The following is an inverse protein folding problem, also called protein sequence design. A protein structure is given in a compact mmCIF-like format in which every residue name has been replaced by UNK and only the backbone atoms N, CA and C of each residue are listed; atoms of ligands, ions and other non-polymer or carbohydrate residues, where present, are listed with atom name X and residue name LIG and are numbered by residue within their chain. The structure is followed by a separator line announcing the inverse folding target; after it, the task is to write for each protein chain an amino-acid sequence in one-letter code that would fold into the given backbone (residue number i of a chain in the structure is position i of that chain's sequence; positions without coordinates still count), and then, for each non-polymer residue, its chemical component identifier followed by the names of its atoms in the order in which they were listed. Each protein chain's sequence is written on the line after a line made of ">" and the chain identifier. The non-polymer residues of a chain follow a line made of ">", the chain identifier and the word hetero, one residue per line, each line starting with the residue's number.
data_IF_988796767985
#
_entry.id   IF_988796767985
#
_cell.length_a   1.000
_cell.length_b   1.000
_cell.length_c   1.000
_cell.angle_alpha   90.00
_cell.angle_beta   90.00
_cell.angle_gamma   90.00
#
_symmetry.space_group_name_H-M   'P 1'
#
loop_
_entity.id
_entity.type
_entity.pdbx_description
1 polymer ?
#
# COMPACT_ATOMS: atom_id res chain seq x y z
N UNK A 1 24.58 -12.19 20.07
CA UNK A 1 23.27 -12.69 20.75
C UNK A 1 22.51 -11.05 21.06
N UNK A 2 23.83 -10.06 21.92
CA UNK A 2 23.16 -9.01 22.40
C UNK A 2 23.16 -7.64 21.14
N UNK A 3 23.36 -7.79 20.20
CA UNK A 3 22.98 -7.45 19.17
C UNK A 3 21.54 -7.23 18.64
N UNK A 4 20.71 -8.67 18.24
CA UNK A 4 19.51 -8.71 17.67
C UNK A 4 18.53 -8.41 19.07
N UNK A 5 19.03 -8.45 20.29
CA UNK A 5 17.81 -8.00 21.51
C UNK A 5 17.54 -6.31 21.66
N UNK A 6 18.80 -5.55 20.88
CA UNK A 6 18.16 -4.24 20.86
C UNK A 6 16.96 -3.93 19.66
N UNK A 7 16.93 -4.20 18.38
CA UNK A 7 16.70 -4.67 17.71
C UNK A 7 15.11 -5.17 17.31
N UNK A 8 14.51 -6.08 18.04
CA UNK A 8 13.74 -6.71 18.83
C UNK A 8 12.71 -5.45 19.81
N UNK A 9 13.68 -5.07 20.34
CA UNK A 9 12.94 -4.12 21.93
C UNK A 9 13.13 -2.53 20.51
N UNK A 10 13.17 -2.05 20.01
CA UNK A 10 12.93 -1.15 18.97
C UNK A 10 11.58 -1.31 18.38
N UNK A 11 11.54 -2.56 17.31
CA UNK A 11 10.20 -3.07 16.95
C UNK A 11 9.29 -3.35 17.82
N UNK A 12 9.17 -3.93 19.58
CA UNK A 12 8.18 -4.26 20.40
C UNK A 12 7.73 -2.20 20.61
N UNK A 13 8.92 -1.38 20.45
CA UNK A 13 8.23 0.08 21.01
C UNK A 13 7.59 0.66 19.89
N UNK A 14 8.23 0.31 18.32
CA UNK A 14 7.73 0.78 17.14
C UNK A 14 5.90 0.31 17.41
N UNK A 15 5.88 -1.36 17.49
CA UNK A 15 4.21 -1.62 17.91
C UNK A 15 3.40 -0.57 18.35
N UNK A 16 3.93 -0.93 20.05
CA UNK A 16 3.92 -0.27 20.98
C UNK A 16 2.85 0.58 20.52
N UNK A 17 3.59 2.02 19.99
CA UNK A 17 3.40 3.16 19.75
C UNK A 17 1.97 3.41 18.85
N UNK A 18 2.38 2.36 17.62
CA UNK A 18 1.15 1.95 16.33
C UNK A 18 -0.04 1.74 17.29
N UNK A 19 0.11 0.60 18.37
CA UNK A 19 -1.09 0.28 18.56
C UNK A 19 -1.65 1.33 19.71
N UNK A 20 -1.13 2.46 20.31
CA UNK A 20 -1.43 3.31 21.52
C UNK A 20 -2.42 4.50 20.49
N UNK A 21 -1.66 4.65 19.34
CA UNK A 21 -2.21 6.05 18.76
C UNK A 21 -3.48 4.90 17.88
N UNK A 22 -3.66 3.74 17.42
CA UNK A 22 -4.91 3.43 17.29
C UNK A 22 -5.97 3.12 18.14
N UNK A 23 -5.90 3.48 19.60
CA UNK A 23 -6.81 3.29 20.31
C UNK A 23 -7.93 5.06 20.22
N UNK A 24 -7.53 6.01 19.42
CA UNK A 24 -7.74 6.94 19.40
C UNK A 24 -9.08 6.90 17.86
N UNK A 25 -10.05 8.23 17.89
CA UNK A 25 -11.04 8.29 17.14
C UNK A 25 -10.59 8.23 15.82
N UNK A 26 -11.37 8.02 14.43
CA UNK A 26 -11.31 7.69 12.93
C UNK A 26 -11.59 8.82 12.21
N UNK A 27 -10.81 9.05 10.78
CA UNK A 27 -11.54 9.83 10.03
C UNK A 27 -13.05 9.65 9.95
N UNK A 28 -13.75 10.69 9.69
CA UNK A 28 -15.11 10.83 9.53
C UNK A 28 -15.88 9.81 10.42
N UNK A 29 -15.76 9.85 12.13
CA UNK A 29 -16.21 9.08 13.04
C UNK A 29 -17.59 10.00 13.11
N UNK A 30 -19.01 9.27 13.36
CA UNK A 30 -20.22 10.16 13.71
C UNK A 30 -20.53 11.27 12.72
N UNK A 31 -19.98 11.20 11.38
CA UNK A 31 -19.86 12.24 10.39
C UNK A 31 -21.00 11.79 9.14
N UNK A 32 -22.38 11.21 9.21
CA UNK A 32 -22.86 11.16 7.79
C UNK A 32 -23.07 12.43 7.29
N UNK A 33 -23.98 12.00 5.84
CA UNK A 33 -23.52 11.25 4.91
C UNK A 33 -22.35 10.08 4.75
N UNK A 34 -21.31 10.73 4.33
CA UNK A 34 -20.36 10.29 3.45
C UNK A 34 -19.25 10.08 4.33
N UNK A 35 -18.92 10.21 5.73
CA UNK A 35 -17.99 9.60 6.52
C UNK A 35 -16.66 9.94 6.17
N UNK A 36 -15.59 9.13 6.59
CA UNK A 36 -13.99 9.50 6.25
C UNK A 36 -13.78 8.07 5.54
N UNK A 37 -12.39 8.05 5.92
CA UNK A 37 -11.40 7.27 4.79
C UNK A 37 -11.81 5.61 5.49
N UNK A 38 -12.09 5.47 6.97
CA UNK A 38 -12.55 4.53 7.22
C UNK A 38 -13.53 4.27 6.74
N UNK A 39 -14.63 4.66 5.91
CA UNK A 39 -16.16 3.97 5.29
C UNK A 39 -15.25 3.49 4.06
N UNK A 40 -14.65 4.87 3.70
CA UNK A 40 -14.08 4.18 2.11
C UNK A 40 -13.30 2.63 2.19
N UNK A 41 -12.90 2.10 3.35
CA UNK A 41 -11.92 1.14 3.13
C UNK A 41 -12.92 -0.09 3.62
N UNK A 42 -13.61 -0.10 4.26
CA UNK A 42 -14.90 -0.97 4.31
C UNK A 42 -15.69 -1.18 3.13
N UNK A 43 -15.93 0.08 2.73
CA UNK A 43 -17.15 -0.10 1.24
C UNK A 43 -16.27 -0.71 0.36
N UNK A 44 -15.04 -0.39 -0.42
CA UNK A 44 -14.09 -1.41 -1.04
C UNK A 44 -13.87 -2.96 -0.14
N UNK A 45 -14.22 -3.04 1.13
CA UNK A 45 -14.49 -4.76 1.45
C UNK A 45 -15.38 -5.39 0.55
N UNK A 46 -16.87 -4.82 1.40
CA UNK A 46 -17.90 -4.83 0.87
C UNK A 46 -17.74 -5.11 -0.84
N UNK A 47 -17.62 -4.00 -2.13
CA UNK A 47 -17.51 -4.03 -3.38
C UNK A 47 -16.93 -5.22 -3.80
N UNK A 48 -15.40 -5.60 -3.20
CA UNK A 48 -14.59 -6.42 -3.68
C UNK A 48 -15.02 -8.06 -3.78
N UNK A 49 -16.22 -8.12 -2.37
CA UNK A 49 -16.31 -9.38 -1.76
C UNK A 49 -17.66 -9.68 -2.15
N UNK A 50 -18.89 -9.14 -2.79
CA UNK A 50 -20.01 -9.42 -2.93
C UNK A 50 -19.81 -8.70 -4.44
N UNK A 51 -19.27 -7.99 -5.49
CA UNK A 51 -19.55 -7.68 -6.52
C UNK A 51 -18.50 -8.61 -7.47
N UNK A 52 -18.92 -8.89 -8.74
CA UNK A 52 -17.98 -9.67 -9.55
C UNK A 52 -17.16 -8.62 -10.11
N UNK A 53 -15.46 -9.05 -10.35
CA UNK A 53 -14.53 -8.58 -10.65
C UNK A 53 -14.32 -7.27 -11.87
N UNK A 54 -15.22 -7.71 -12.69
CA UNK A 54 -15.87 -6.49 -13.73
C UNK A 54 -16.34 -5.34 -13.11
N UNK A 55 -17.15 -5.34 -11.92
CA UNK A 55 -18.08 -4.18 -11.30
C UNK A 55 -17.46 -3.45 -10.25
N UNK A 56 -16.10 -3.29 -10.01
CA UNK A 56 -15.25 -2.72 -9.09
C UNK A 56 -15.21 -1.23 -9.41
N UNK A 57 -15.27 -1.18 -10.45
CA UNK A 57 -14.57 0.16 -11.15
C UNK A 57 -15.44 0.75 -12.01
N UNK A 58 -16.87 0.13 -11.78
CA UNK A 58 -17.78 0.81 -12.65
C UNK A 58 -18.77 1.23 -11.85
N UNK A 59 -19.91 2.21 -12.22
CA UNK A 59 -21.13 2.90 -11.88
C UNK A 59 -22.07 1.52 -12.19
N UNK A 60 -22.88 1.14 -11.14
CA UNK A 60 -24.08 0.47 -11.55
C UNK A 60 -25.33 0.91 -10.17
N UNK A 61 -26.19 -0.25 -10.09
CA UNK A 61 -27.04 0.00 -9.04
C UNK A 61 -26.61 -0.16 -7.63
N UNK A 62 -25.48 -1.51 -7.58
CA UNK A 62 -24.97 -1.59 -6.25
C UNK A 62 -23.68 -1.03 -6.16
N UNK A 63 -23.28 -0.44 -7.00
CA UNK A 63 -21.36 0.32 -6.74
C UNK A 63 -21.83 1.64 -7.23
N UNK A 64 -21.89 2.50 -6.24
CA UNK A 64 -22.21 4.20 -6.56
C UNK A 64 -20.97 4.63 -6.62
N UNK A 65 -19.88 5.32 -7.41
CA UNK A 65 -18.73 5.88 -7.17
C UNK A 65 -18.68 7.02 -6.92
N UNK A 66 -19.70 8.14 -6.59
CA UNK A 66 -19.89 9.18 -5.64
C UNK A 66 -19.79 8.66 -3.94
N UNK A 67 -19.92 7.57 -3.89
CA UNK A 67 -19.66 6.69 -2.24
C UNK A 67 -18.76 5.95 -2.12
N UNK A 68 -17.48 6.71 -2.07
CA UNK A 68 -16.05 6.42 -2.04
C UNK A 68 -15.51 4.65 -3.18
N UNK A 69 -15.98 5.28 -4.10
CA UNK A 69 -15.49 4.35 -5.18
C UNK A 69 -13.77 3.95 -4.87
N UNK A 70 -14.22 2.79 -6.04
CA UNK A 70 -12.44 2.12 -5.65
C UNK A 70 -11.10 3.15 -5.99
N UNK A 71 -10.30 3.94 -6.11
CA UNK A 71 -9.29 4.68 -6.69
C UNK A 71 -7.90 4.10 -6.38
N UNK A 72 -8.18 3.18 -6.25
CA UNK A 72 -6.62 2.44 -5.97
C UNK A 72 -6.31 1.61 -6.85
N UNK A 73 -5.08 0.66 -7.52
CA UNK A 73 -4.84 0.27 -8.43
C UNK A 73 -5.32 -1.32 -8.23
N UNK A 74 -5.42 -2.68 -8.91
CA UNK A 74 -6.26 -3.79 -8.96
C UNK A 74 -5.26 -4.40 -7.83
N UNK A 75 -3.96 -4.26 -6.87
CA UNK A 75 -3.38 -5.02 -5.12
C UNK A 75 -4.26 -4.47 -4.34
N UNK A 76 -4.33 -3.58 -4.61
CA UNK A 76 -5.32 -2.49 -3.53
C UNK A 76 -6.75 -3.24 -3.33
N UNK A 77 -7.15 -3.45 -4.30
CA UNK A 77 -8.60 -4.04 -4.68
C UNK A 77 -8.30 -5.63 -4.44
N UNK A 78 -7.53 -6.28 -4.53
CA UNK A 78 -7.10 -7.86 -3.68
C UNK A 78 -7.25 -7.91 -2.42
N UNK A 79 -5.72 -7.01 -1.70
CA UNK A 79 -6.33 -6.78 -0.73
C UNK A 79 -7.26 -6.57 0.26
N UNK A 80 -7.92 -5.95 -0.07
CA UNK A 80 -9.35 -5.16 0.37
C UNK A 80 -10.62 -6.81 0.14
N UNK A 81 -10.52 -7.31 -0.42
CA UNK A 81 -11.08 -8.74 -1.03
C UNK A 81 -10.32 -9.56 -0.15
N UNK A 82 -9.22 -9.73 0.27
CA UNK A 82 -8.50 -10.86 0.66
C UNK A 82 -8.87 -10.28 2.95
N UNK A 83 -9.18 -9.04 2.72
CA UNK A 83 -9.54 -8.50 4.75
C UNK A 83 -11.09 -8.80 4.45
N UNK A 84 -11.82 -8.73 3.49
CA UNK A 84 -13.12 -9.25 3.12
C UNK A 84 -13.88 -10.52 3.39
N UNK A 85 -13.38 -11.50 3.13
CA UNK A 85 -13.16 -12.86 3.43
C UNK A 85 -13.02 -12.96 4.80
N UNK A 86 -11.78 -12.35 5.20
CA UNK A 86 -11.44 -12.14 6.87
C UNK A 86 -12.86 -12.01 7.87
N UNK A 87 -13.47 -10.74 7.27
CA UNK A 87 -14.88 -9.96 7.64
C UNK A 87 -15.80 -10.21 7.55
N UNK A 88 -15.73 -11.27 6.69
CA UNK A 88 -17.30 -12.11 6.47
C UNK A 88 -17.31 -13.66 7.61
N UNK A 89 -15.93 -13.83 7.57
CA UNK A 89 -15.89 -15.01 8.54
C UNK A 89 -16.48 -15.07 9.95
N UNK A 90 -15.94 -13.19 10.50
CA UNK A 90 -15.71 -13.07 11.82
C UNK A 90 -17.36 -12.63 12.14
N UNK A 91 -17.70 -11.48 11.12
CA UNK A 91 -18.97 -11.02 10.90
C UNK A 91 -19.35 -10.36 9.79
N UNK A 92 -20.38 -11.33 9.46
CA UNK A 92 -20.89 -11.07 7.59
C UNK A 92 -21.49 -9.24 7.60
N UNK A 93 -22.18 -8.81 8.68
CA UNK A 93 -22.81 -7.60 8.91
C UNK A 93 -21.99 -6.53 8.94
N UNK A 94 -20.73 -6.58 8.72
CA UNK A 94 -19.78 -5.80 8.42
C UNK A 94 -19.42 -5.08 6.60
N UNK A 95 -19.61 -6.09 6.30
CA UNK A 95 -19.92 -6.13 4.76
C UNK A 95 -21.32 -6.34 3.59
N UNK A 96 -22.32 -6.62 4.34
CA UNK A 96 -23.61 -6.71 3.70
C UNK A 96 -23.90 -5.69 3.00
N UNK A 97 -24.07 -5.97 1.68
CA UNK A 97 -24.27 -4.88 0.41
C UNK A 97 -25.66 -4.48 1.06
N UNK A 98 -25.40 -3.27 0.84
CA UNK A 98 -26.82 -1.96 0.61
C UNK A 98 -26.57 -1.67 2.16
N UNK A 99 -26.76 -2.33 3.21
CA UNK A 99 -26.89 -2.51 4.75
C UNK A 99 -25.70 -2.19 5.29
N UNK A 100 -24.89 -2.20 5.03
CA UNK A 100 -23.36 -1.82 6.02
C UNK A 100 -22.73 -0.26 5.75
N UNK A 101 -23.13 0.33 4.78
CA UNK A 101 -22.94 1.20 4.60
C UNK A 101 -23.48 2.57 6.01
N UNK A 102 -21.75 3.06 6.15
CA UNK A 102 -21.82 4.08 7.76
C UNK A 102 -21.72 2.97 8.79
N UNK A 103 -21.25 1.82 8.41
CA UNK A 103 -21.30 0.62 9.75
C UNK A 103 -20.23 0.60 10.80
N UNK A 104 -20.95 1.24 11.60
CA UNK A 104 -19.98 1.66 12.99
C UNK A 104 -20.17 1.09 14.38
N UNK A 105 -18.99 0.15 14.77
CA UNK A 105 -18.75 -0.50 15.89
C UNK A 105 -17.50 -0.82 16.34
N UNK A 106 -17.30 -0.80 18.07
CA UNK A 106 -15.52 -1.32 17.76
C UNK A 106 -15.11 -2.17 17.95
N UNK A 107 -16.32 -3.49 17.62
CA UNK A 107 -15.29 -5.09 16.59
C UNK A 107 -15.18 -4.48 15.69
N UNK A 108 -15.78 -3.90 14.55
CA UNK A 108 -15.30 -3.41 13.32
C UNK A 108 -14.26 -2.49 13.38
N UNK A 109 -14.01 -1.75 14.14
CA UNK A 109 -12.76 -1.01 14.29
C UNK A 109 -11.85 -1.33 14.91
N UNK A 110 -11.64 -2.48 16.01
CA UNK A 110 -10.62 -3.54 16.25
C UNK A 110 -10.23 -4.33 15.29
N UNK A 111 -10.90 -4.60 14.31
CA UNK A 111 -10.71 -5.62 13.41
C UNK A 111 -9.87 -4.76 12.19
N UNK A 112 -10.12 -3.71 11.83
CA UNK A 112 -10.04 -2.89 10.50
C UNK A 112 -8.33 -1.97 11.13
N UNK A 113 -8.13 -2.43 12.38
CA UNK A 113 -7.06 -1.95 13.40
C UNK A 113 -5.79 -2.84 13.36
N UNK A 114 -6.12 -4.45 13.38
CA UNK A 114 -5.49 -5.41 13.73
C UNK A 114 -5.30 -5.62 11.79
N UNK A 115 -5.66 -5.67 10.76
CA UNK A 115 -5.51 -5.43 9.57
C UNK A 115 -4.55 -5.08 9.12
N UNK A 116 -4.11 -3.54 9.35
CA UNK A 116 -3.37 -2.29 9.19
C UNK A 116 -1.99 -2.79 9.97
N UNK A 117 -1.97 -3.20 10.98
CA UNK A 117 -1.18 -3.79 12.34
C UNK A 117 -0.34 -4.73 10.96
N UNK A 118 -1.02 -5.85 10.94
CA UNK A 118 -1.12 -7.00 10.54
C UNK A 118 -0.22 -6.94 8.87
N UNK A 119 -0.33 -6.47 7.74
CA UNK A 119 -0.14 -5.43 6.99
C UNK A 119 1.66 -4.93 6.88
N UNK A 120 1.18 -4.23 8.14
CA UNK A 120 2.92 -3.74 8.28
C UNK A 120 3.96 -4.33 8.97
N UNK A 121 3.30 -5.07 9.77
CA UNK A 121 4.63 -6.46 10.16
C UNK A 121 4.99 -7.30 9.17
N UNK A 122 3.65 -7.56 8.26
CA UNK A 122 4.37 -8.66 6.97
C UNK A 122 5.28 -7.88 5.88
N UNK A 123 5.06 -6.84 5.60
CA UNK A 123 5.86 -5.66 4.73
C UNK A 123 6.37 -5.05 5.40
N UNK A 124 6.46 -3.56 5.67
CA UNK A 124 7.22 -2.39 6.18
C UNK A 124 7.89 -2.87 7.21
N UNK A 125 7.87 -3.61 8.31
CA UNK A 125 8.67 -3.61 9.70
C UNK A 125 9.68 -4.61 9.16
N UNK A 126 9.82 -5.71 8.36
CA UNK A 126 10.49 -6.08 8.19
C UNK A 126 11.82 -5.83 7.38
N UNK A 127 11.02 -4.78 5.63
CA UNK A 127 11.72 -4.10 4.99
C UNK A 127 12.81 -2.87 5.42
N UNK A 128 12.37 -2.02 6.78
CA UNK A 128 13.08 -1.44 7.60
C UNK A 128 14.20 -2.14 8.51
N UNK A 129 13.56 -2.79 9.23
CA UNK A 129 14.73 -4.22 9.62
C UNK A 129 15.84 -4.41 8.81
N UNK A 130 15.67 -4.99 7.98
CA UNK A 130 16.51 -5.51 7.05
C UNK A 130 17.23 -4.43 6.17
N UNK A 131 16.72 -3.60 5.92
CA UNK A 131 17.45 -2.29 5.43
C UNK A 131 18.29 -1.50 6.36
N UNK A 132 18.16 -1.15 7.27
CA UNK A 132 18.97 -0.37 8.30
C UNK A 132 20.09 -1.72 8.76
N UNK A 133 19.73 -2.91 9.11
CA UNK A 133 21.03 -4.23 8.69
C UNK A 133 21.76 -3.95 7.54
N UNK A 134 21.42 -4.29 6.42
CA UNK A 134 22.27 -3.99 4.96
C UNK A 134 23.07 -2.96 4.94
N UNK A 135 22.82 -1.99 5.49
CA UNK A 135 23.66 -0.48 5.85
C UNK A 135 25.13 -0.86 5.96
N UNK A 136 25.83 -0.39 4.85
CA UNK A 136 27.47 -0.91 4.97
C UNK A 136 28.16 0.29 6.05
N UNK A 137 28.98 -0.07 6.40
CA UNK A 137 29.98 0.90 7.18
C UNK A 137 29.44 2.31 8.44
N UNK A 138 28.08 1.46 8.95
CA UNK A 138 27.54 2.21 9.89
C UNK A 138 27.24 1.15 10.74
N UNK A 139 27.55 1.88 12.11
CA UNK A 139 27.69 1.25 13.88
C UNK A 139 27.04 1.02 13.74
N UNK A 140 26.42 -0.53 14.74
CA UNK A 140 25.24 -0.99 15.09
C UNK A 140 24.21 0.01 15.68
N UNK A 141 25.05 0.49 17.08
CA UNK A 141 23.63 1.81 17.67
C UNK A 141 23.65 2.77 16.64
N UNK A 142 23.61 3.44 15.23
CA UNK A 142 23.81 3.85 14.81
C UNK A 142 22.39 3.61 13.43
N UNK A 143 22.73 2.05 12.83
CA UNK A 143 21.35 1.01 12.74
C UNK A 143 20.67 1.01 13.45
N UNK A 144 20.46 0.77 14.87
CA UNK A 144 19.33 0.85 15.55
C UNK A 144 18.30 2.45 15.98
N UNK A 145 20.15 2.90 16.37
CA UNK A 145 18.93 4.47 16.05
C UNK A 145 18.21 5.04 14.66
N UNK A 146 18.78 4.56 13.42
CA UNK A 146 17.99 4.88 12.17
C UNK A 146 16.73 4.04 11.45
N UNK A 147 16.47 2.65 12.67
CA UNK A 147 15.57 1.88 12.48
C UNK A 147 14.53 2.48 13.29
N UNK A 148 14.76 2.96 14.64
CA UNK A 148 14.17 3.11 15.65
C UNK A 148 13.75 4.71 14.65
N UNK A 149 14.20 5.65 14.87
CA UNK A 149 13.97 7.07 13.68
C UNK A 149 12.82 6.84 12.35
N UNK A 150 12.54 5.33 11.60
CA UNK A 150 12.07 5.24 10.59
C UNK A 150 10.73 4.69 11.18
N UNK A 151 10.71 3.50 12.40
CA UNK A 151 9.97 3.19 12.91
C UNK A 151 8.98 3.87 13.65
N UNK A 152 8.97 4.67 14.21
CA UNK A 152 8.94 5.72 14.82
C UNK A 152 8.30 7.49 14.58
N UNK A 153 8.31 7.11 13.09
CA UNK A 153 8.09 8.44 12.02
C UNK A 153 6.65 8.82 12.47
N UNK A 154 6.32 10.04 12.90
CA UNK A 154 5.17 10.53 13.24
C UNK A 154 4.02 10.88 12.10
N UNK A 155 4.46 11.03 11.03
CA UNK A 155 3.39 11.51 10.27
C UNK A 155 3.05 10.04 9.74
N UNK A 156 3.98 8.82 9.41
CA UNK A 156 2.72 7.82 8.61
C UNK A 156 2.40 7.28 9.96
N UNK A 157 2.50 7.00 11.31
CA UNK A 157 1.77 6.69 12.34
C UNK A 157 0.54 7.20 12.72
N UNK A 158 0.83 8.52 12.62
CA UNK A 158 -0.73 9.44 12.62
C UNK A 158 -2.03 8.95 11.58
N UNK A 159 -1.39 8.88 10.15
CA UNK A 159 -1.96 9.13 9.35
C UNK A 159 -2.69 7.34 8.77
N UNK A 160 -2.19 6.64 9.61
CA UNK A 160 -1.97 5.17 9.27
C UNK A 160 -3.12 4.64 10.30
N UNK A 161 -2.44 5.01 11.79
CA UNK A 161 -2.96 3.97 13.10
C UNK A 161 -3.82 5.28 13.71
N UNK A 162 -3.77 6.99 13.35
CA UNK A 162 -4.76 7.99 14.09
C UNK A 162 -5.83 8.20 13.22
N UNK A 163 -5.49 9.14 12.18
CA UNK A 163 -6.30 9.39 10.87
C UNK A 163 -7.51 8.47 10.05
N UNK A 164 -6.42 7.48 9.95
CA UNK A 164 -7.08 6.45 9.27
C UNK A 164 -7.40 6.77 7.47
N UNK A 165 -6.64 8.22 7.41
CA UNK A 165 -6.89 8.84 6.32
C UNK A 165 -6.52 8.02 4.66
N UNK A 166 -5.47 7.22 4.93
CA UNK A 166 -5.35 6.48 3.59
C UNK A 166 -4.57 5.55 4.38
N UNK A 167 -5.60 4.01 4.41
CA UNK A 167 -5.20 2.85 5.24
C UNK A 167 -3.88 2.06 4.42
N UNK A 168 -3.50 1.31 4.82
CA UNK A 168 -1.89 1.04 4.30
C UNK A 168 -1.28 1.77 3.52
N UNK A 169 -0.87 2.89 3.53
CA UNK A 169 0.18 3.49 3.12
C UNK A 169 1.81 2.50 3.29
N UNK A 170 1.95 2.14 4.60
CA UNK A 170 3.18 1.29 4.87
C UNK A 170 3.21 0.58 4.19
N UNK A 171 2.34 -0.48 3.52
CA UNK A 171 2.52 -1.17 2.70
C UNK A 171 3.18 -0.85 0.97
N UNK A 172 2.74 0.20 0.84
CA UNK A 172 3.47 0.12 -0.60
C UNK A 172 4.84 1.19 -0.49
N UNK A 173 4.69 1.68 0.88
CA UNK A 173 6.24 2.31 0.87
C UNK A 173 7.06 0.84 1.31
N UNK A 174 6.36 -0.09 1.96
CA UNK A 174 7.13 -1.21 2.44
C UNK A 174 7.86 -2.00 0.96
N UNK A 175 7.04 -1.96 0.18
CA UNK A 175 7.21 -2.82 -0.93
C UNK A 175 8.41 -2.00 -1.70
N UNK A 176 8.62 -0.30 -1.74
CA UNK A 176 9.48 0.64 -1.92
C UNK A 176 10.42 -0.02 -1.74
N UNK A 177 10.38 0.14 -0.38
CA UNK A 177 11.62 -0.28 0.79
C UNK A 177 12.10 -1.32 0.10
N UNK A 178 11.57 -2.46 0.21
CA UNK A 178 12.30 -3.68 0.15
C UNK A 178 12.58 -3.44 -1.87
N UNK A 179 11.77 -3.02 -3.01
CA UNK A 179 12.80 -2.04 -4.19
C UNK A 179 13.88 -1.71 -4.00
N UNK A 180 13.93 -0.71 -3.10
CA UNK A 180 15.78 -0.26 -2.85
C UNK A 180 16.20 -1.19 -1.99
N UNK A 181 16.07 -1.95 -1.05
CA UNK A 181 16.73 -2.85 -0.54
C UNK A 181 17.25 -3.83 -2.12
N UNK A 182 16.36 -4.48 -2.61
CA UNK A 182 16.80 -5.80 -3.82
C UNK A 182 17.79 -5.43 -4.64
N UNK A 183 17.49 -4.09 -5.16
CA UNK A 183 18.39 -3.10 -5.94
C UNK A 183 19.48 -2.59 -5.50
N UNK A 184 19.73 -2.18 -4.13
CA UNK A 184 21.26 -2.42 -3.76
C UNK A 184 21.77 -3.43 -3.01
N UNK A 185 21.19 -4.58 -3.06
CA UNK A 185 22.00 -6.06 -3.19
C UNK A 185 21.79 -6.71 -3.86
N UNK A 186 22.09 -6.37 -5.06
CA UNK A 186 22.21 -6.41 -6.35
C UNK A 186 21.06 -7.68 -6.97
N UNK A 187 20.34 -8.01 -5.92
CA UNK A 187 18.63 -8.53 -6.50
C UNK A 187 18.12 -7.82 -7.64
N UNK A 188 18.28 -7.57 -8.29
CA UNK A 188 17.78 -6.41 -9.39
C UNK A 188 16.30 -6.82 -10.15
N UNK A 189 16.44 -7.94 -10.10
CA UNK A 189 14.96 -8.68 -10.39
C UNK A 189 14.16 -8.67 -9.30
N UNK A 190 13.95 -8.86 -8.13
CA UNK A 190 13.28 -8.97 -7.09
C UNK A 190 13.08 -7.92 -6.38
N UNK A 191 13.71 -6.58 -6.83
CA UNK A 191 13.72 -5.31 -6.27
C UNK A 191 12.38 -4.68 -7.12
N UNK A 192 13.12 -4.82 -8.54
CA UNK A 192 12.02 -4.72 -9.86
C UNK A 192 10.84 -4.79 -9.31
N UNK A 193 10.53 -5.94 -9.21
CA UNK A 193 9.07 -7.07 -8.80
C UNK A 193 8.42 -6.19 -7.43
N UNK A 194 9.22 -5.80 -6.27
CA UNK A 194 8.58 -5.09 -5.23
C UNK A 194 8.40 -4.23 -5.48
N UNK A 195 8.93 -3.33 -6.28
CA UNK A 195 8.57 -2.06 -6.87
C UNK A 195 7.55 -1.94 -7.58
N UNK A 196 7.47 -2.64 -8.57
CA UNK A 196 6.30 -2.93 -8.94
C UNK A 196 4.84 -3.29 -8.61
N UNK A 197 5.25 -3.95 -7.80
CA UNK A 197 3.81 -4.25 -6.00
C UNK A 197 3.81 -2.88 -5.86
N UNK A 198 4.49 -2.44 -5.44
CA UNK A 198 4.92 -0.63 -4.71
C UNK A 198 3.45 -0.05 -5.48
N UNK A 199 4.22 0.53 -6.87
CA UNK A 199 2.83 1.12 -7.42
C UNK A 199 1.79 0.22 -7.98
N UNK A 200 1.72 -0.49 -7.75
CA UNK A 200 -0.13 -1.60 -8.24
C UNK A 200 -0.56 -0.88 -6.78
N UNK A 201 0.00 -0.51 -6.02
CA UNK A 201 -0.40 -1.10 -4.48
C UNK A 201 -1.51 0.86 -4.52
N UNK A 202 0.02 1.38 -4.64
CA UNK A 202 -0.51 3.15 -4.62
C UNK A 202 0.20 3.74 -5.79
N UNK A 203 -0.66 4.26 -6.59
CA UNK A 203 0.11 5.05 -7.67
C UNK A 203 0.74 6.47 -7.62
N UNK A 204 1.04 6.57 -6.30
CA UNK A 204 1.75 7.61 -5.97
C UNK A 204 3.43 7.39 -5.64
N UNK A 205 3.60 6.00 -5.71
CA UNK A 205 4.88 5.33 -5.92
C UNK A 205 5.90 5.84 -7.27
N UNK A 206 4.63 6.27 -8.35
CA UNK A 206 5.30 6.39 -9.32
C UNK A 206 5.94 7.74 -9.55
N UNK A 207 6.28 8.46 -8.47
CA UNK A 207 7.40 9.67 -7.96
C UNK A 207 8.45 9.10 -7.90
N UNK A 208 9.03 8.13 -7.31
CA UNK A 208 9.54 7.21 -7.36
C UNK A 208 10.35 6.33 -8.49
N UNK A 209 9.37 6.56 -10.02
CA UNK A 209 9.65 5.24 -10.52
C UNK A 209 10.77 6.23 -11.91
N UNK A 210 11.03 7.01 -11.75
CA UNK A 210 12.05 7.62 -12.56
C UNK A 210 13.74 7.42 -11.85
N UNK A 211 13.61 7.45 -10.40
CA UNK A 211 15.26 7.16 -10.10
C UNK A 211 15.46 5.64 -10.28
N UNK A 212 13.95 4.86 -10.34
CA UNK A 212 14.80 3.18 -10.15
C UNK A 212 14.99 2.95 -11.28
N UNK A 213 14.16 3.98 -12.26
CA UNK A 213 14.37 3.38 -13.84
C UNK A 213 15.84 3.81 -14.50
N UNK A 214 15.94 5.10 -14.12
CA UNK A 214 17.82 5.67 -14.62
C UNK A 214 19.01 4.79 -13.68
N UNK A 215 18.52 3.91 -12.20
CA UNK A 215 19.03 3.26 -11.64
C UNK A 215 19.51 1.83 -12.07
N UNK A 216 18.61 1.26 -12.68
CA UNK A 216 18.49 -0.08 -13.24
C UNK A 216 19.20 0.33 -14.65
N UNK A 217 18.99 0.92 -15.60
CA UNK A 217 19.27 1.37 -16.56
C UNK A 217 20.77 1.70 -16.78
N UNK A 218 21.46 2.44 -15.56
CA UNK A 218 22.85 2.62 -15.34
C UNK A 218 23.41 1.43 -15.06
N UNK A 219 22.64 0.31 -14.43
CA UNK A 219 23.39 -0.64 -14.04
C UNK A 219 23.21 -1.50 -15.43
N UNK A 220 22.41 -1.58 -16.51
CA UNK A 220 22.47 -2.27 -17.76
C UNK A 220 23.75 -1.51 -18.76
N UNK A 221 23.78 -0.61 -18.60
CA UNK A 221 25.21 0.05 -19.05
C UNK A 221 26.49 -0.46 -18.74
N UNK A 222 26.65 -0.15 -17.55
CA UNK A 222 28.16 -0.42 -17.10
C UNK A 222 28.42 -2.06 -17.26
N UNK A 223 27.50 -2.97 -17.26
CA UNK A 223 27.35 -4.29 -17.37
C UNK A 223 28.01 -4.65 -18.88
N UNK A 224 27.65 -3.60 -19.71
CA UNK A 224 27.64 -3.50 -21.76
C UNK A 224 26.48 -4.14 -22.24
N UNK A 225 25.98 -3.44 -22.61
CA UNK A 225 24.92 -3.55 -23.46
C UNK A 225 24.38 -4.24 -25.07
N UNK A 226 26.25 -4.65 -25.01
CA UNK A 226 26.38 -5.89 -26.52
C UNK A 226 26.88 -7.13 -25.86
N UNK A 227 26.38 -7.27 -24.18
CA UNK A 227 26.27 -8.60 -23.44
C UNK A 227 25.73 -8.91 -22.34
N UNK A 228 26.24 -9.03 -21.03
CA UNK A 228 25.23 -9.14 -20.09
C UNK A 228 24.49 -8.09 -19.61
N UNK A 229 24.71 -6.82 -20.02
CA UNK A 229 23.89 -6.05 -19.90
C UNK A 229 22.21 -6.03 -20.69
N UNK A 230 22.70 -6.41 -21.79
CA UNK A 230 21.36 -6.25 -22.89
C UNK A 230 20.26 -7.78 -22.05
N UNK A 231 21.27 -8.72 -21.48
CA UNK A 231 20.70 -9.91 -21.04
C UNK A 231 19.72 -9.50 -19.76
N UNK A 232 21.00 -8.69 -18.68
CA UNK A 232 19.95 -7.94 -17.80
C UNK A 232 18.41 -6.88 -18.22
N UNK A 233 18.74 -5.55 -19.39
CA UNK A 233 18.23 -5.69 -19.65
C UNK A 233 16.10 -6.12 -19.54
N UNK A 234 16.79 -7.36 -20.77
CA UNK A 234 15.49 -8.12 -21.06
C UNK A 234 14.97 -8.39 -20.15
N UNK A 235 15.53 -9.05 -18.91
CA UNK A 235 15.40 -10.07 -17.73
C UNK A 235 14.25 -8.96 -16.93
N UNK A 236 15.00 -8.03 -16.80
CA UNK A 236 13.93 -6.45 -15.65
C UNK A 236 12.86 -5.74 -16.84
N UNK A 237 13.09 -5.66 -18.06
CA UNK A 237 11.52 -5.40 -19.14
C UNK A 237 10.26 -6.70 -18.37
N UNK A 238 11.11 -8.09 -18.65
CA UNK A 238 10.18 -9.07 -18.91
C UNK A 238 9.44 -8.89 -17.24
N UNK A 239 10.34 -8.76 -16.15
CA UNK A 239 9.80 -8.73 -14.50
C UNK A 239 8.83 -7.78 -14.95
N UNK A 240 9.08 -6.66 -15.22
CA UNK A 240 8.31 -5.25 -15.24
C UNK A 240 6.73 -5.57 -15.68
N UNK A 241 7.07 -6.10 -17.44
CA UNK A 241 5.74 -6.44 -17.94
C UNK A 241 4.83 -7.64 -17.49
N UNK A 242 5.64 -8.73 -16.59
CA UNK A 242 4.96 -10.06 -15.98
C UNK A 242 4.20 -9.25 -14.71
N UNK A 243 5.03 -8.54 -13.84
CA UNK A 243 4.38 -8.21 -12.66
C UNK A 243 3.36 -7.22 -12.97
N UNK A 244 3.24 -6.25 -14.08
CA UNK A 244 2.14 -5.47 -14.32
C UNK A 244 0.54 -6.73 -15.20
N UNK A 245 1.00 -7.06 -15.50
CA UNK A 245 0.58 -8.39 -16.44
C UNK A 245 0.27 -9.10 -15.17
N UNK A 246 0.26 -9.92 -14.03
CA UNK A 246 -0.73 -10.57 -13.31
C UNK A 246 -1.45 -9.63 -12.15
N UNK A 247 -0.82 -8.55 -12.44
CA UNK A 247 -1.58 -7.79 -10.82
C UNK A 247 -3.13 -7.14 -11.63
N UNK A 248 -3.40 -7.16 -13.74
CA UNK A 248 -3.87 -6.61 -14.18
C UNK A 248 -4.69 -7.75 -15.38
N UNK A 249 -4.39 -8.92 -15.19
CA UNK A 249 -5.06 -9.59 -15.70
C UNK A 249 -6.27 -9.77 -16.07
N UNK A 250 -7.16 -10.15 -14.99
CA UNK A 250 -8.82 -9.82 -15.07
C UNK A 250 -9.30 -8.58 -15.60
N UNK A 251 -8.39 -7.27 -15.33
CA UNK A 251 -8.65 -5.84 -16.10
C UNK A 251 -8.80 -5.84 -17.41
N UNK A 252 -7.74 -7.21 -18.14
CA UNK A 252 -7.00 -6.62 -19.11
C UNK A 252 -8.18 -7.60 -20.33
N UNK A 253 -9.01 -8.60 -19.97
CA UNK A 253 -10.06 -8.87 -21.13
C UNK A 253 -11.09 -8.26 -21.68
N UNK A 254 -11.26 -7.03 -21.23
CA UNK A 254 -11.87 -5.75 -22.02
C UNK A 254 -11.29 -4.28 -22.01
N UNK A 255 -11.09 -3.95 -22.92
CA UNK A 255 -10.43 -2.24 -23.67
C UNK A 255 -10.99 -1.73 -22.37
N UNK A 256 -12.13 -1.47 -22.39
CA UNK A 256 -13.40 -0.81 -21.62
C UNK A 256 -12.96 -0.87 -19.87
N UNK A 257 -12.94 -2.11 -19.59
CA UNK A 257 -12.29 -2.08 -18.20
C UNK A 257 -10.84 -1.80 -17.77
N UNK A 258 -10.00 -1.98 -18.77
CA UNK A 258 -8.87 -0.92 -18.44
C UNK A 258 -8.61 0.01 -18.76
N UNK A 259 -9.17 0.57 -19.59
CA UNK A 259 -9.65 2.18 -19.66
C UNK A 259 -10.78 2.95 -18.15
N UNK A 260 -11.10 2.61 -17.81
CA UNK A 260 -11.88 2.71 -17.18
C UNK A 260 -11.12 2.92 -15.41
N UNK A 261 -10.55 1.38 -14.99
CA UNK A 261 -9.49 1.64 -13.60
C UNK A 261 -8.61 2.66 -14.09
N UNK A 262 -7.87 2.77 -15.47
CA UNK A 262 -6.84 4.16 -15.88
C UNK A 262 -7.77 5.29 -15.50
N UNK A 263 -8.59 5.47 -15.94
CA UNK A 263 -9.01 6.80 -15.77
C UNK A 263 -9.61 7.30 -13.82
N UNK A 264 -10.19 5.87 -13.15
CA UNK A 264 -10.32 5.88 -11.35
C UNK A 264 -9.05 6.32 -10.76
N UNK A 265 -7.25 5.89 -11.56
CA UNK A 265 -6.07 5.84 -10.84
C UNK A 265 -5.40 7.08 -11.25
N UNK A 266 -6.26 7.57 -12.34
CA UNK A 266 -5.28 9.14 -13.25
C UNK A 266 -6.85 9.69 -13.37
N UNK A 267 -7.81 10.62 -12.30
CA UNK A 267 -9.00 11.32 -12.47
C UNK A 267 -8.08 12.80 -12.91
N UNK A 268 -8.66 12.91 -14.29
CA UNK A 268 -7.77 14.27 -15.42
C UNK A 268 -9.15 14.84 -15.03
N UNK A 269 -10.31 15.48 -14.55
CA UNK A 269 -11.21 15.75 -14.81
C UNK A 269 -11.57 16.71 -13.74
N UNK A 270 -10.30 16.51 -12.73
CA UNK A 270 -10.53 17.59 -11.48
C UNK A 270 -10.47 19.18 -11.55
N UNK A 271 -10.99 20.00 -11.12
CA UNK A 271 -10.77 21.74 -11.55
C UNK A 271 -9.28 22.04 -11.13
N UNK A 272 -9.13 22.60 -11.62
CA UNK A 272 -7.26 23.57 -11.25
C UNK A 272 -7.85 23.94 -10.01
N UNK A 273 -7.08 24.19 -8.82
CA UNK A 273 -7.07 23.95 -7.18
C UNK A 273 -8.41 24.27 -6.42
N UNK A 274 -9.22 23.33 -6.46
CA UNK A 274 -10.02 22.75 -5.94
C UNK A 274 -10.06 22.42 -4.38
N UNK A 275 -8.60 22.28 -4.56
CA UNK A 275 -8.03 21.51 -3.02
C UNK A 275 -7.64 22.42 -2.44
N UNK A 276 -7.82 23.17 -1.37
CA UNK A 276 -7.23 23.96 -0.50
C UNK A 276 -6.41 23.20 0.40
N UNK A 277 -4.84 23.28 0.02
CA UNK A 277 -3.06 22.47 0.77
C UNK A 277 -3.71 22.93 1.94
N UNK A 278 -4.31 23.76 3.11
CA UNK A 278 -4.42 24.37 4.31
C UNK A 278 -3.98 23.29 4.45
N UNK A 279 -2.81 23.42 5.50
CA UNK A 279 -2.14 22.83 6.59
C UNK A 279 -2.93 23.31 7.87
N UNK A 280 -4.20 23.20 8.41
CA UNK A 280 -4.47 23.87 10.12
C UNK A 280 -3.66 22.73 10.40
N UNK A 281 -2.59 23.25 11.34
CA UNK A 281 -1.67 23.15 11.98
C UNK A 281 -2.55 23.13 13.70
#
# INVERSE_FOLDING_TARGET
>A
MEKCYWMTVVVLIGLTVRWTVSLNSYSGAGKPPMFGDYEAQRHWQEITFNLPLKQWYFNNSDNNLQYWGLDYPPLTAYHSFLCAYVAKFINPDWIALHTSRGHESQEHKLFMRATVLIADLLIYIPAVVLYCCCLKEISTKKKIANALCILLYPGLILIDYGHFQNIYNSVSLGFALWGVLGVSCDWDLLGSLAFCLAVNYKQMELYHSLPFFCFLLGKCFKKGLKGKGFGLLIKLACTVVASFTLCWLPFFTEREQTLQVLRRLFPVDRGLFEASFVLHF
#
